data_IF_153065360851
#
_entry.id   IF_153065360851
#
_cell.length_a   1.000
_cell.length_b   1.000
_cell.length_c   1.000
_cell.angle_alpha   90.00
_cell.angle_beta   90.00
_cell.angle_gamma   90.00
#
_symmetry.space_group_name_H-M   'P 1'
#
loop_
_entity.id
_entity.type
_entity.pdbx_description
1 polymer ?
#
# COMPACT_ATOMS: atom_id res chain seq x y z
N UNK A 1 24.19 14.00 -15.16
CA UNK A 1 25.27 12.91 -14.49
C UNK A 1 24.50 13.01 -12.60
N UNK A 2 25.03 13.81 -12.34
CA UNK A 2 24.38 14.11 -10.98
C UNK A 2 23.13 13.84 -10.52
N UNK A 3 22.21 13.86 -11.45
CA UNK A 3 20.45 13.22 -11.02
C UNK A 3 20.76 12.10 -11.12
N UNK A 4 21.29 10.93 -11.84
CA UNK A 4 21.09 9.82 -12.00
C UNK A 4 22.09 9.35 -10.71
N UNK A 5 23.33 9.60 -10.43
CA UNK A 5 23.79 9.15 -8.72
C UNK A 5 22.58 9.49 -8.07
N UNK A 6 22.13 10.38 -7.75
CA UNK A 6 21.19 10.78 -6.98
C UNK A 6 20.15 9.82 -6.69
N UNK A 7 19.36 9.29 -7.88
CA UNK A 7 18.49 8.49 -8.12
C UNK A 7 18.75 6.89 -7.77
N UNK A 8 20.26 6.38 -7.80
CA UNK A 8 20.43 5.11 -7.84
C UNK A 8 20.88 5.39 -5.79
N UNK A 9 21.28 6.69 -5.23
CA UNK A 9 21.84 6.36 -4.25
C UNK A 9 19.78 6.09 -3.31
N UNK A 10 19.36 7.39 -3.78
CA UNK A 10 17.74 7.69 -3.12
C UNK A 10 17.17 5.88 -3.26
N UNK A 11 17.15 5.58 -4.65
CA UNK A 11 16.41 3.67 -5.14
C UNK A 11 17.09 2.88 -4.08
N UNK A 12 18.46 2.82 -3.58
CA UNK A 12 19.24 2.11 -3.15
C UNK A 12 18.99 2.04 -1.55
N UNK A 13 18.81 3.28 -0.89
CA UNK A 13 18.17 3.87 0.31
C UNK A 13 17.10 2.77 0.15
N UNK A 14 16.12 3.20 0.13
CA UNK A 14 14.45 2.62 -0.18
C UNK A 14 14.49 1.54 -0.16
N UNK A 15 15.40 0.70 -0.74
CA UNK A 15 15.39 -1.19 -1.40
C UNK A 15 15.73 -1.59 0.04
N UNK A 16 16.95 -1.09 0.83
CA UNK A 16 17.39 -1.27 1.99
C UNK A 16 16.56 -0.99 2.88
N UNK A 17 15.70 -0.21 2.78
CA UNK A 17 14.79 0.20 4.77
C UNK A 17 13.88 -0.49 4.06
N UNK A 18 12.89 -1.46 2.86
CA UNK A 18 12.04 -1.91 2.71
C UNK A 18 12.90 -3.43 3.14
N UNK A 19 13.60 -4.31 2.65
CA UNK A 19 14.18 -4.95 2.92
C UNK A 19 14.68 -5.46 4.46
N UNK A 20 15.01 -4.37 5.27
CA UNK A 20 15.24 -4.35 6.64
C UNK A 20 13.94 -4.28 7.22
N UNK A 21 12.94 -3.79 6.97
CA UNK A 21 11.60 -3.61 8.01
C UNK A 21 10.69 -5.41 7.58
N UNK A 22 11.27 -5.80 6.05
CA UNK A 22 11.18 -7.47 5.90
C UNK A 22 11.65 -8.48 7.44
N UNK A 23 13.16 -7.94 7.36
CA UNK A 23 13.55 -8.63 7.71
C UNK A 23 13.57 -9.08 8.98
N UNK A 24 13.18 -7.56 10.02
CA UNK A 24 13.08 -7.65 11.40
C UNK A 24 11.85 -7.53 11.69
N UNK A 25 10.61 -7.63 10.62
CA UNK A 25 9.19 -8.27 10.90
C UNK A 25 9.50 -9.67 11.15
N UNK A 26 10.20 -10.17 9.92
CA UNK A 26 10.21 -12.01 9.86
C UNK A 26 11.31 -12.64 10.89
N UNK A 27 12.10 -11.99 11.26
CA UNK A 27 13.05 -12.33 12.13
C UNK A 27 13.36 -11.84 13.58
N UNK A 28 12.64 -11.02 14.04
CA UNK A 28 12.62 -10.57 15.42
C UNK A 28 10.93 -10.10 15.70
N UNK A 29 10.19 -9.74 15.05
CA UNK A 29 8.85 -9.26 15.65
C UNK A 29 7.73 -8.60 14.64
N UNK A 30 6.82 -8.73 14.77
CA UNK A 30 5.78 -8.07 13.91
C UNK A 30 5.28 -6.68 14.31
N UNK A 31 5.70 -6.05 15.63
CA UNK A 31 5.78 -4.93 15.68
C UNK A 31 6.48 -3.49 14.82
N UNK A 32 7.66 -4.13 14.16
CA UNK A 32 8.46 -3.45 12.84
C UNK A 32 7.40 -2.97 11.79
N UNK A 33 6.68 -4.26 11.55
CA UNK A 33 5.87 -3.98 10.18
C UNK A 33 4.79 -2.85 10.43
N UNK A 34 3.86 -2.94 11.71
CA UNK A 34 2.93 -2.22 12.14
C UNK A 34 3.64 -0.77 12.31
N UNK A 35 4.71 -0.46 13.17
CA UNK A 35 5.46 0.90 13.01
C UNK A 35 5.82 1.84 11.40
N UNK A 36 6.18 0.82 10.77
CA UNK A 36 6.57 1.34 9.56
C UNK A 36 5.30 1.62 8.23
N UNK A 37 3.73 0.89 8.74
CA UNK A 37 2.89 0.78 8.08
C UNK A 37 1.92 2.12 8.34
N UNK A 38 2.55 2.50 10.43
CA UNK A 38 1.97 3.59 11.20
C UNK A 38 2.99 4.85 9.90
N UNK A 39 4.21 4.93 9.83
CA UNK A 39 4.73 5.77 9.32
C UNK A 39 4.64 5.81 7.93
N UNK A 40 4.26 5.26 7.00
CA UNK A 40 3.49 4.90 5.85
C UNK A 40 2.10 5.88 5.62
N UNK A 41 1.70 6.06 6.49
CA UNK A 41 0.04 6.38 6.74
C UNK A 41 0.54 7.63 7.17
N UNK A 42 1.53 8.34 8.15
CA UNK A 42 1.45 9.61 8.70
C UNK A 42 2.02 10.88 7.19
N UNK A 43 3.21 9.75 6.90
CA UNK A 43 3.85 10.68 5.48
C UNK A 43 2.91 10.59 4.84
N UNK A 44 2.41 9.70 3.95
CA UNK A 44 1.30 10.01 3.26
C UNK A 44 0.13 10.43 3.03
N UNK A 45 -0.20 10.80 4.76
CA UNK A 45 -1.28 11.54 5.29
C UNK A 45 -1.06 13.39 4.56
N UNK A 46 0.25 13.50 5.39
CA UNK A 46 0.96 14.75 5.03
C UNK A 46 1.45 15.28 3.48
N UNK A 47 1.49 14.29 2.72
CA UNK A 47 2.24 14.55 1.27
C UNK A 47 0.48 14.58 0.72
N UNK A 48 -0.27 13.97 0.69
CA UNK A 48 -1.88 13.79 -0.02
C UNK A 48 -2.33 15.17 0.89
N UNK A 49 -2.39 15.80 1.93
CA UNK A 49 -3.50 16.89 2.29
C UNK A 49 -2.56 17.89 1.93
N UNK A 50 -1.14 18.05 1.22
CA UNK A 50 -0.33 19.04 1.12
C UNK A 50 -0.51 19.19 -0.39
N UNK A 51 -0.93 17.93 -0.91
CA UNK A 51 -1.43 18.03 -2.65
C UNK A 51 -2.91 18.61 -3.05
N UNK A 52 -3.66 18.19 -1.64
CA UNK A 52 -5.23 18.40 -1.69
C UNK A 52 -5.03 19.42 -1.78
N UNK A 53 -4.22 20.53 -0.58
CA UNK A 53 -4.50 21.88 -0.92
C UNK A 53 -4.41 22.93 -1.77
N UNK A 54 -3.37 22.24 -2.49
CA UNK A 54 -3.32 23.33 -4.10
C UNK A 54 -4.67 23.25 -4.80
N UNK A 55 -5.55 22.50 -4.64
CA UNK A 55 -6.83 23.13 -5.78
C UNK A 55 -8.34 23.27 -4.89
N UNK A 56 -8.44 21.85 -3.78
CA UNK A 56 -9.50 22.27 -3.11
C UNK A 56 -8.97 22.64 -1.68
N UNK A 57 -10.17 22.37 -1.03
CA UNK A 57 -10.21 23.17 0.30
C UNK A 57 -9.24 22.65 1.69
N UNK A 58 -8.22 23.25 2.42
CA UNK A 58 -7.24 22.32 2.93
C UNK A 58 -8.31 21.52 4.14
N UNK A 59 -7.77 19.87 3.84
CA UNK A 59 -7.90 18.98 4.59
C UNK A 59 -7.53 19.93 6.37
N UNK A 60 -8.19 18.76 7.41
CA UNK A 60 -7.74 19.77 8.75
C UNK A 60 -6.84 18.49 8.93
N UNK A 61 -6.03 18.87 8.84
CA UNK A 61 -4.34 17.39 9.16
C UNK A 61 -4.41 16.78 10.45
N UNK A 62 -4.63 17.77 11.62
CA UNK A 62 -4.42 17.65 13.24
C UNK A 62 -5.50 16.44 13.83
N UNK A 63 -7.09 16.21 12.21
CA UNK A 63 -7.62 15.09 12.70
C UNK A 63 -7.15 14.24 12.07
N UNK A 64 -6.80 14.13 10.54
CA UNK A 64 -6.15 13.39 10.26
C UNK A 64 -5.09 12.34 10.52
N UNK A 65 -3.82 12.74 11.31
CA UNK A 65 -3.11 12.54 12.37
C UNK A 65 -3.73 11.68 13.35
N UNK A 66 -4.45 12.24 14.09
CA UNK A 66 -5.00 12.00 15.16
C UNK A 66 -6.10 10.46 14.91
N UNK A 67 -6.50 10.32 13.49
CA UNK A 67 -7.05 8.83 13.15
C UNK A 67 -5.78 8.27 12.78
N UNK A 68 -5.02 8.37 12.26
CA UNK A 68 -3.86 7.55 12.20
C UNK A 68 -3.28 6.79 13.59
N UNK A 69 -2.84 7.73 14.47
CA UNK A 69 -2.21 7.29 15.54
C UNK A 69 -3.48 7.21 16.72
N UNK A 70 -4.46 7.63 17.06
CA UNK A 70 -5.67 6.69 17.76
C UNK A 70 -6.26 5.53 17.22
N UNK A 71 -6.12 5.40 15.71
CA UNK A 71 -6.62 4.07 15.03
C UNK A 71 -5.52 3.36 15.74
N UNK A 72 -4.34 3.38 15.13
CA UNK A 72 -3.46 2.58 15.42
C UNK A 72 -3.25 1.87 16.90
N UNK A 73 -3.44 3.01 18.12
CA UNK A 73 -3.81 2.50 19.37
C UNK A 73 -4.39 1.61 19.76
N UNK A 74 -6.03 2.13 19.05
CA UNK A 74 -6.88 1.07 19.45
C UNK A 74 -6.96 -0.49 18.62
N UNK A 75 -6.03 -0.42 17.17
CA UNK A 75 -5.58 -1.53 17.02
C UNK A 75 -5.09 -2.27 17.66
N UNK A 76 -3.64 -1.83 18.50
CA UNK A 76 -3.04 -2.30 19.64
C UNK A 76 -4.04 -2.76 20.90
N UNK A 77 -4.49 -2.16 21.34
CA UNK A 77 -5.60 -2.37 22.07
C UNK A 77 -6.80 -3.53 22.43
N UNK A 78 -7.01 -3.67 21.12
CA UNK A 78 -7.82 -4.65 20.79
C UNK A 78 -7.66 -5.54 20.89
N UNK A 79 -6.19 -5.59 20.09
CA UNK A 79 -5.63 -7.55 20.30
C UNK A 79 -5.16 -7.53 21.58
N UNK A 80 -4.65 -6.96 22.17
CA UNK A 80 -3.85 -7.08 23.78
C UNK A 80 -5.02 -7.90 24.91
N UNK A 81 -6.25 -6.54 24.87
CA UNK A 81 -6.87 -6.35 25.63
C UNK A 81 -7.97 -7.14 25.84
N UNK A 82 -9.07 -6.90 24.40
CA UNK A 82 -9.88 -7.30 24.15
C UNK A 82 -10.39 -8.42 23.62
N UNK A 83 -9.19 -8.32 22.76
CA UNK A 83 -9.28 -9.82 21.59
C UNK A 83 -10.30 -9.55 20.61
N UNK A 84 -10.64 -8.41 20.53
CA UNK A 84 -11.42 -8.50 19.38
C UNK A 84 -10.85 -8.11 17.92
N UNK A 85 -11.10 -7.57 16.99
CA UNK A 85 -10.14 -8.34 15.86
C UNK A 85 -9.59 -6.48 15.61
N UNK A 86 -8.94 -6.66 15.66
CA UNK A 86 -7.76 -5.44 15.70
C UNK A 86 -7.95 -4.10 14.65
N UNK A 87 -7.72 -4.70 13.27
CA UNK A 87 -8.22 -4.25 11.89
C UNK A 87 -9.84 -3.57 12.42
N UNK A 88 -10.46 -4.09 12.83
CA UNK A 88 -11.91 -4.00 13.14
C UNK A 88 -12.34 -2.67 14.13
N UNK A 89 -11.15 -2.63 15.08
CA UNK A 89 -11.04 -1.67 15.96
C UNK A 89 -10.63 -0.11 15.24
N UNK A 90 -9.52 -0.52 14.28
CA UNK A 90 -9.24 1.17 14.02
C UNK A 90 -10.22 1.13 12.98
N UNK A 91 -11.21 0.70 12.23
CA UNK A 91 -12.70 1.11 11.24
C UNK A 91 -13.39 2.33 12.43
N UNK A 92 -13.48 1.22 12.96
CA UNK A 92 -14.36 1.86 14.59
C UNK A 92 -14.00 3.40 14.77
N UNK A 93 -12.91 3.84 15.21
CA UNK A 93 -11.73 4.67 14.94
C UNK A 93 -11.95 5.53 14.49
N UNK A 94 -11.72 5.40 12.41
CA UNK A 94 -12.21 6.07 11.60
C UNK A 94 -13.20 6.65 11.36
N UNK A 95 -14.03 5.59 11.50
CA UNK A 95 -15.93 5.89 11.81
C UNK A 95 -16.26 7.19 12.40
N UNK A 96 -15.99 7.08 14.24
CA UNK A 96 -15.92 7.92 14.98
C UNK A 96 -15.19 9.15 14.70
N UNK A 97 -14.09 9.42 14.39
CA UNK A 97 -13.28 10.52 13.80
C UNK A 97 -13.91 11.31 12.59
N UNK A 98 -14.68 10.51 11.76
CA UNK A 98 -15.91 11.03 10.72
C UNK A 98 -16.84 12.01 10.97
N UNK A 99 -17.67 11.25 12.27
CA UNK A 99 -18.64 11.67 12.81
C UNK A 99 -18.12 12.87 13.80
N UNK A 100 -16.93 13.12 14.33
CA UNK A 100 -16.20 13.97 15.16
C UNK A 100 -15.65 15.54 14.16
N UNK A 101 -14.97 15.08 13.17
CA UNK A 101 -15.03 16.06 12.20
C UNK A 101 -16.55 16.79 11.29
N UNK A 102 -17.41 15.89 11.24
CA UNK A 102 -18.95 16.83 10.83
C UNK A 102 -19.22 17.61 11.94
N UNK A 103 -19.25 17.03 13.06
CA UNK A 103 -19.41 18.09 14.41
C UNK A 103 -18.74 19.38 14.14
N UNK A 104 -16.82 18.97 14.16
CA UNK A 104 -16.82 19.95 14.66
C UNK A 104 -16.49 21.16 13.69
N UNK A 105 -16.41 20.69 12.08
CA UNK A 105 -17.04 21.70 11.03
C UNK A 105 -18.03 22.74 11.27
N UNK A 106 -19.29 21.90 11.74
CA UNK A 106 -20.57 22.18 11.56
C UNK A 106 -20.67 23.25 12.84
N UNK A 107 -19.75 23.44 13.73
CA UNK A 107 -19.57 24.36 14.94
C UNK A 107 -18.39 25.34 14.92
N UNK A 108 -17.44 25.19 13.66
CA UNK A 108 -17.01 26.14 13.24
C UNK A 108 -17.13 27.56 12.22
N UNK A 109 -16.76 28.06 12.89
CA UNK A 109 -16.63 29.76 11.86
C UNK A 109 -15.78 29.71 10.51
N UNK A 110 -15.12 28.85 10.39
CA UNK A 110 -13.81 29.02 9.08
C UNK A 110 -13.83 27.85 8.71
N UNK A 111 -14.37 27.49 8.94
CA UNK A 111 -14.59 25.80 8.03
C UNK A 111 -15.67 25.32 7.60
N UNK A 112 -15.89 25.03 6.13
CA UNK A 112 -17.14 24.86 5.36
C UNK A 112 -17.37 22.79 5.02
N UNK A 113 -18.18 22.43 4.45
CA UNK A 113 -18.24 21.33 4.32
C UNK A 113 -17.20 20.42 3.03
N UNK A 114 -16.67 21.43 2.33
CA UNK A 114 -15.83 21.19 1.39
C UNK A 114 -14.18 20.67 2.28
N UNK A 115 -14.57 21.52 3.19
CA UNK A 115 -12.93 20.95 4.02
C UNK A 115 -13.39 19.01 4.81
N UNK A 116 -14.17 19.26 5.06
CA UNK A 116 -14.84 18.05 5.66
C UNK A 116 -14.20 16.81 4.84
N UNK A 117 -14.79 17.36 3.44
CA UNK A 117 -15.19 16.20 2.55
C UNK A 117 -13.70 15.78 1.97
N UNK A 118 -12.45 17.02 1.81
CA UNK A 118 -11.45 16.93 1.84
C UNK A 118 -10.41 16.13 3.05
N UNK A 119 -11.03 16.45 4.33
CA UNK A 119 -10.45 15.81 5.01
C UNK A 119 -10.82 14.38 5.06
N UNK A 120 -12.11 13.93 4.67
CA UNK A 120 -12.42 12.11 5.07
C UNK A 120 -11.64 11.64 3.61
N UNK A 121 -11.91 12.28 2.88
CA UNK A 121 -11.16 11.80 1.49
C UNK A 121 -9.45 11.49 1.86
N UNK A 122 -8.69 12.52 2.55
CA UNK A 122 -7.24 12.10 3.41
C UNK A 122 -7.76 10.80 3.94
N UNK A 123 -8.56 11.31 5.49
CA UNK A 123 -8.39 9.74 6.02
C UNK A 123 -8.82 8.29 5.93
N UNK A 124 -9.66 8.41 4.12
CA UNK A 124 -9.54 6.83 3.88
C UNK A 124 -8.52 6.61 2.85
N UNK A 125 -8.47 7.65 2.14
CA UNK A 125 -6.98 7.62 1.15
C UNK A 125 -6.14 8.74 1.57
N UNK A 126 -5.24 8.71 1.74
CA UNK A 126 -3.79 7.20 2.03
C UNK A 126 -4.26 6.29 3.49
N UNK A 127 -5.14 6.87 4.80
CA UNK A 127 -4.79 6.89 6.22
C UNK A 127 -5.20 5.27 6.24
N UNK A 128 -6.37 5.06 5.79
CA UNK A 128 -7.20 3.91 6.04
C UNK A 128 -6.57 2.84 5.58
N UNK A 129 -6.55 3.18 4.35
CA UNK A 129 -6.19 1.99 2.81
C UNK A 129 -4.46 1.80 2.95
N UNK A 130 -3.63 2.26 3.96
CA UNK A 130 -2.50 1.86 4.24
C UNK A 130 -2.47 1.31 5.58
N UNK A 131 -3.64 1.90 6.82
CA UNK A 131 -3.49 1.06 7.98
C UNK A 131 -4.40 -0.34 7.59
N UNK A 132 -5.04 -0.66 6.30
CA UNK A 132 -5.55 -2.30 6.29
C UNK A 132 -4.54 -2.94 6.15
N UNK A 133 -3.16 -2.66 5.72
CA UNK A 133 -1.74 -3.62 5.98
C UNK A 133 -1.30 -4.25 7.38
N UNK A 134 -1.92 -3.63 8.20
CA UNK A 134 -2.06 -4.21 9.76
C UNK A 134 -2.75 -5.44 9.97
N UNK A 135 -3.93 -5.70 9.34
CA UNK A 135 -4.28 -7.15 8.88
C UNK A 135 -3.74 -8.19 8.28
N UNK A 136 -2.29 -8.19 7.87
CA UNK A 136 -1.39 -9.52 8.14
C UNK A 136 -1.03 -9.75 9.30
N UNK A 137 -1.23 -9.09 10.26
CA UNK A 137 -0.60 -9.45 11.16
C UNK A 137 -1.60 -10.16 12.38
N UNK A 138 -2.98 -10.54 11.65
CA UNK A 138 -4.07 -11.01 12.14
C UNK A 138 -3.96 -12.35 11.43
N UNK A 139 -3.43 -12.63 10.34
CA UNK A 139 -3.16 -13.85 9.84
C UNK A 139 -2.39 -14.98 10.26
N UNK A 140 -2.90 -16.13 10.32
CA UNK A 140 -2.05 -16.94 11.21
C UNK A 140 -0.76 -17.45 10.49
N UNK A 141 -0.04 -18.19 10.78
CA UNK A 141 1.38 -18.37 10.22
C UNK A 141 0.80 -19.96 9.68
N UNK A 142 0.87 -19.96 8.39
CA UNK A 142 2.08 -18.94 7.22
C UNK A 142 1.41 -18.05 6.45
N UNK A 143 0.43 -17.90 6.74
CA UNK A 143 -0.06 -16.82 5.66
C UNK A 143 0.30 -15.63 6.21
N UNK A 144 0.48 -14.67 7.29
CA UNK A 144 0.98 -13.68 7.51
C UNK A 144 2.54 -13.50 6.54
N UNK A 145 3.88 -14.34 7.00
CA UNK A 145 4.91 -14.35 6.09
C UNK A 145 4.57 -14.21 4.68
N UNK A 146 3.85 -15.12 3.97
CA UNK A 146 3.74 -14.98 2.64
C UNK A 146 2.87 -13.96 2.17
N UNK A 147 1.94 -13.18 2.97
CA UNK A 147 1.05 -12.06 2.60
C UNK A 147 1.82 -11.23 2.25
N UNK A 148 2.66 -10.59 3.60
CA UNK A 148 4.18 -9.80 3.19
C UNK A 148 5.03 -9.96 2.28
N UNK A 149 5.55 -11.18 1.87
CA UNK A 149 6.59 -10.85 1.18
C UNK A 149 5.69 -10.82 -0.12
N UNK A 150 4.09 -11.53 -0.56
CA UNK A 150 4.18 -11.61 -1.73
C UNK A 150 3.45 -9.70 -2.18
N UNK A 151 3.40 -9.19 -1.29
CA UNK A 151 2.92 -7.59 -1.49
C UNK A 151 4.19 -6.83 -1.89
N UNK A 152 5.46 -7.08 -0.64
CA UNK A 152 6.84 -6.36 -1.48
C UNK A 152 7.51 -7.01 -2.30
N UNK A 153 7.14 -8.62 -3.03
CA UNK A 153 7.33 -8.82 -4.48
C UNK A 153 6.75 -8.49 -5.97
N UNK A 154 4.85 -8.52 -5.64
CA UNK A 154 4.29 -8.39 -6.38
C UNK A 154 4.53 -7.60 -7.34
N UNK A 155 4.38 -6.20 -6.27
CA UNK A 155 3.90 -4.90 -6.72
C UNK A 155 5.32 -3.91 -7.54
N UNK A 156 6.66 -4.26 -6.79
CA UNK A 156 7.75 -4.03 -7.51
C UNK A 156 7.66 -4.78 -8.96
N UNK A 157 7.33 -5.78 -8.88
CA UNK A 157 7.75 -6.85 -10.06
C UNK A 157 6.87 -6.58 -11.11
N UNK A 158 5.44 -6.51 -11.01
CA UNK A 158 4.72 -5.73 -12.13
C UNK A 158 4.99 -3.91 -12.46
N UNK A 159 5.43 -3.34 -11.74
CA UNK A 159 6.28 -2.57 -12.15
C UNK A 159 7.19 -2.17 -13.13
N UNK A 160 8.30 -2.80 -12.41
CA UNK A 160 9.61 -3.06 -13.74
C UNK A 160 8.70 -4.28 -14.96
N UNK A 161 8.77 -4.76 -14.65
CA UNK A 161 8.03 -5.45 -16.15
C UNK A 161 7.35 -4.65 -17.12
N UNK A 162 6.12 -4.15 -16.15
CA UNK A 162 5.48 -2.99 -17.27
C UNK A 162 6.39 -2.19 -17.58
N UNK A 163 7.07 -1.30 -16.87
CA UNK A 163 8.26 -0.43 -17.66
C UNK A 163 8.98 -1.33 -18.98
N UNK A 164 9.60 -2.18 -18.62
CA UNK A 164 10.28 -2.84 -19.75
C UNK A 164 9.73 -3.50 -21.14
N UNK A 165 8.56 -3.93 -20.72
CA UNK A 165 7.75 -4.22 -21.49
C UNK A 165 6.81 -3.62 -22.31
N UNK A 166 6.51 -2.19 -21.67
CA UNK A 166 5.67 -1.01 -22.24
C UNK A 166 6.93 -0.43 -23.40
N UNK A 167 8.34 -0.22 -22.39
CA UNK A 167 9.39 0.64 -23.35
C UNK A 167 10.10 -0.13 -24.84
N UNK A 168 10.06 -1.65 -24.47
CA UNK A 168 10.60 -2.00 -25.35
C UNK A 168 9.25 -2.11 -26.75
N UNK A 169 7.94 -2.89 -26.06
CA UNK A 169 6.56 -3.28 -27.59
C UNK A 169 6.26 -2.14 -27.71
N UNK A 170 6.07 -1.11 -26.65
CA UNK A 170 5.57 0.24 -26.78
C UNK A 170 3.86 -0.07 -27.32
N UNK A 171 2.92 0.56 -28.08
CA UNK A 171 1.74 0.32 -28.90
C UNK A 171 1.40 1.46 -28.12
N UNK A 172 -0.29 0.83 -27.94
CA UNK A 172 -1.52 2.03 -28.16
C UNK A 172 -1.36 2.71 -26.29
N UNK A 173 -1.71 3.60 -25.92
CA UNK A 173 -1.55 4.27 -24.75
C UNK A 173 -2.58 3.72 -23.77
N UNK A 174 -2.50 3.14 -22.62
CA UNK A 174 -3.38 2.66 -21.62
C UNK A 174 -4.26 3.57 -21.06
N UNK A 175 -4.15 5.11 -20.34
CA UNK A 175 -4.77 6.07 -20.10
C UNK A 175 -4.01 7.34 -20.36
N UNK A 176 -4.42 7.89 -21.67
CA UNK A 176 -3.14 8.98 -22.19
C UNK A 176 -3.53 10.60 -21.47
N UNK A 177 -4.61 10.39 -20.70
CA UNK A 177 -5.07 11.90 -19.81
C UNK A 177 -4.84 11.75 -18.47
N UNK A 178 -4.16 10.22 -17.86
CA UNK A 178 -4.28 10.42 -16.31
C UNK A 178 -1.96 10.09 -16.34
N UNK A 179 -1.90 8.84 -17.07
CA UNK A 179 -0.52 8.47 -17.34
C UNK A 179 -0.11 8.56 -19.07
N UNK A 180 0.34 9.53 -19.25
CA UNK A 180 0.76 9.27 -20.74
C UNK A 180 1.60 8.43 -21.53
N UNK A 181 2.61 7.76 -20.25
CA UNK A 181 3.52 6.95 -20.35
C UNK A 181 3.60 5.22 -20.21
N UNK A 182 1.73 5.10 -19.56
CA UNK A 182 1.70 3.46 -19.76
C UNK A 182 1.01 3.60 -20.96
N UNK A 183 1.62 2.01 -21.30
CA UNK A 183 0.87 1.04 -22.65
C UNK A 183 0.30 0.11 -21.85
N UNK A 184 -0.37 -0.21 -23.28
CA UNK A 184 -1.16 -1.74 -22.85
C UNK A 184 -0.67 -2.68 -22.85
N UNK A 185 0.77 -2.95 -24.08
CA UNK A 185 1.49 -3.76 -23.80
C UNK A 185 2.37 -3.55 -22.44
N UNK A 186 2.65 -2.93 -22.08
CA UNK A 186 3.11 -2.19 -20.27
C UNK A 186 2.11 -3.24 -19.27
N UNK A 187 1.15 -2.74 -19.68
CA UNK A 187 -0.40 -3.13 -18.24
C UNK A 187 -0.08 -4.71 -18.50
N UNK A 188 0.42 -5.20 -19.56
CA UNK A 188 0.10 -6.86 -19.67
C UNK A 188 1.30 -7.46 -19.34
N UNK A 189 2.61 -6.43 -19.61
CA UNK A 189 3.93 -6.67 -19.07
C UNK A 189 3.43 -7.55 -17.51
N UNK A 190 3.16 -6.23 -16.51
CA UNK A 190 2.70 -5.94 -15.70
C UNK A 190 2.43 -7.30 -14.71
N UNK A 191 1.48 -7.98 -15.42
CA UNK A 191 0.11 -8.71 -15.25
C UNK A 191 1.65 -9.91 -15.12
N UNK A 192 2.46 -10.15 -15.82
CA UNK A 192 3.05 -11.45 -16.39
C UNK A 192 4.38 -10.87 -15.25
N UNK A 193 4.62 -9.52 -14.78
CA UNK A 193 5.50 -9.75 -13.87
C UNK A 193 5.20 -10.24 -12.64
N UNK A 194 4.01 -9.81 -11.78
CA UNK A 194 3.21 -9.99 -10.48
C UNK A 194 2.84 -11.33 -10.64
N UNK A 195 2.23 -11.99 -11.62
CA UNK A 195 1.96 -13.80 -11.34
C UNK A 195 3.45 -14.42 -11.46
N UNK A 196 4.91 -14.11 -12.19
CA UNK A 196 5.84 -14.58 -12.33
C UNK A 196 6.23 -14.14 -10.73
N UNK A 197 6.18 -13.30 -10.12
CA UNK A 197 6.20 -13.15 -8.67
C UNK A 197 6.30 -14.07 -7.45
N UNK A 198 4.72 -14.15 -8.05
CA UNK A 198 3.80 -15.30 -7.24
C UNK A 198 4.56 -16.49 -7.06
N UNK A 199 4.67 -16.84 -8.44
CA UNK A 199 5.54 -18.19 -8.84
C UNK A 199 6.73 -18.43 -8.41
N UNK A 200 7.46 -17.57 -8.21
CA UNK A 200 8.92 -17.50 -7.56
C UNK A 200 8.55 -17.24 -6.15
N UNK A 201 7.66 -16.80 -5.32
CA UNK A 201 7.34 -16.94 -4.29
C UNK A 201 6.97 -18.20 -3.58
N UNK A 202 6.53 -18.95 -4.62
CA UNK A 202 6.09 -20.84 -3.91
C UNK A 202 7.09 -21.08 -4.50
N UNK A 203 7.78 -21.11 -5.26
CA UNK A 203 9.57 -22.37 -5.09
C UNK A 203 10.27 -21.67 -4.04
N UNK A 204 9.99 -20.45 -3.57
CA UNK A 204 10.81 -19.68 -2.16
C UNK A 204 10.07 -20.86 -1.26
N UNK A 205 8.90 -20.73 -0.71
CA UNK A 205 8.26 -21.92 0.16
C UNK A 205 8.56 -23.02 0.26
N UNK A 206 9.24 -23.89 -0.38
CA UNK A 206 9.39 -25.09 -0.70
C UNK A 206 10.74 -25.08 -0.72
N UNK A 207 11.60 -24.18 -0.05
CA UNK A 207 13.01 -23.71 0.35
C UNK A 207 13.18 -24.04 2.02
N UNK A 208 14.40 -24.41 2.06
CA UNK A 208 14.68 -24.32 3.76
C UNK A 208 14.52 -22.76 4.29
N UNK A 209 15.32 -21.71 3.29
CA UNK A 209 14.82 -20.87 3.49
C UNK A 209 13.82 -19.93 3.45
N UNK A 210 12.58 -20.52 2.73
CA UNK A 210 11.30 -20.31 2.80
C UNK A 210 10.98 -20.48 4.42
N UNK A 211 10.90 -21.92 4.71
CA UNK A 211 10.38 -22.23 6.50
C UNK A 211 11.44 -21.33 7.25
N UNK A 212 12.68 -20.99 6.98
CA UNK A 212 13.29 -20.15 8.13
C UNK A 212 12.62 -18.64 8.50
N UNK A 213 11.77 -18.45 7.27
CA UNK A 213 11.32 -16.41 6.93
C UNK A 213 10.10 -17.16 7.78
N UNK A 214 9.62 -18.23 7.69
CA UNK A 214 7.61 -18.58 8.38
C UNK A 214 7.14 -18.36 6.92
N UNK A 215 7.58 -18.75 6.14
CA UNK A 215 6.93 -18.95 4.95
C UNK A 215 6.13 -20.39 4.79
N UNK A 216 5.15 -20.84 4.25
CA UNK A 216 4.59 -22.21 4.35
C UNK A 216 3.17 -22.66 2.74
N UNK A 217 2.74 -23.79 3.12
CA UNK A 217 1.71 -23.59 1.95
C UNK A 217 0.50 -23.10 2.25
N UNK A 218 -0.36 -22.41 1.51
CA UNK A 218 -1.24 -21.52 1.65
C UNK A 218 -2.30 -22.43 1.13
N UNK A 219 -2.52 -23.58 0.45
CA UNK A 219 -2.95 -24.91 0.43
C UNK A 219 -2.74 -26.47 0.25
N UNK A 220 -3.04 -27.20 0.24
CA UNK A 220 -2.33 -28.44 -0.05
C UNK A 220 -2.21 -28.39 -1.42
N UNK A 221 -1.42 -29.52 -1.84
CA UNK A 221 -1.25 -29.97 -3.29
C UNK A 221 -0.76 -29.05 -3.82
N UNK A 222 -1.51 -29.47 -5.42
CA UNK A 222 -0.91 -29.10 -6.57
C UNK A 222 -2.22 -27.28 -6.52
N UNK A 223 -2.90 -27.13 -5.73
CA UNK A 223 -4.14 -25.72 -5.37
C UNK A 223 -2.91 -24.97 -4.85
N UNK A 224 -1.66 -25.23 -4.15
CA UNK A 224 -0.96 -23.89 -3.35
C UNK A 224 -0.14 -23.22 -4.51
N UNK A 225 0.62 -24.21 -5.84
CA UNK A 225 0.55 -23.50 -6.64
C UNK A 225 0.44 -22.29 -7.42
N UNK A 226 -1.27 -22.36 -7.74
CA UNK A 226 -2.25 -22.31 -8.15
C UNK A 226 -2.49 -20.82 -7.23
N UNK A 227 -2.79 -20.86 -6.05
CA UNK A 227 -2.87 -19.79 -5.35
C UNK A 227 -1.74 -18.85 -5.48
N UNK A 228 -0.87 -19.44 -5.38
CA UNK A 228 0.63 -18.07 -5.22
C UNK A 228 0.38 -17.32 -6.80
N UNK A 229 0.26 -17.40 -7.97
CA UNK A 229 -0.01 -17.58 -9.35
C UNK A 229 -1.63 -16.77 -9.21
N UNK A 230 -2.55 -17.26 -8.61
CA UNK A 230 -3.72 -16.39 -8.57
C UNK A 230 -3.72 -15.01 -8.24
N UNK A 231 -3.07 -14.88 -6.24
CA UNK A 231 -2.64 -13.87 -5.62
C UNK A 231 -1.64 -13.19 -6.39
N UNK A 232 -0.68 -13.47 -6.99
CA UNK A 232 0.41 -12.69 -7.81
C UNK A 232 -0.33 -12.05 -9.13
N UNK A 233 -1.53 -12.81 -9.86
CA UNK A 233 -2.11 -12.03 -10.59
C UNK A 233 -3.10 -11.28 -10.55
N UNK A 234 -3.93 -11.41 -9.42
CA UNK A 234 -4.80 -10.49 -8.90
C UNK A 234 -4.63 -9.29 -8.41
N UNK A 235 -3.29 -9.67 -7.20
CA UNK A 235 -2.57 -8.03 -7.09
C UNK A 235 -1.89 -7.47 -7.68
N UNK A 236 -0.82 -7.56 -8.96
CA UNK A 236 -1.01 -7.31 -10.01
C UNK A 236 -1.62 -6.53 -11.02
N UNK A 237 -2.98 -7.07 -10.81
CA UNK A 237 -4.08 -6.05 -11.18
C UNK A 237 -4.71 -4.40 -10.57
N UNK A 238 -4.51 -5.44 -9.38
CA UNK A 238 -4.62 -4.19 -7.85
C UNK A 238 -3.44 -3.30 -7.64
N UNK A 239 -2.73 -3.64 -8.09
CA UNK A 239 -1.14 -2.40 -8.20
C UNK A 239 -1.49 -1.40 -9.35
N UNK A 240 -1.59 -1.99 -10.31
CA UNK A 240 -1.65 -1.00 -11.40
C UNK A 240 -2.58 -0.03 -11.49
N UNK A 241 -4.18 -0.66 -10.81
CA UNK A 241 -4.97 -0.23 -10.53
C UNK A 241 -4.89 1.36 -9.61
N UNK A 242 -3.91 1.13 -8.98
CA UNK A 242 -3.54 2.17 -7.76
C UNK A 242 -2.82 2.79 -7.55
N UNK A 243 -1.77 2.42 -9.09
CA UNK A 243 -0.49 3.59 -9.50
C UNK A 243 -1.68 4.32 -10.34
N UNK A 244 -2.46 4.10 -10.89
CA UNK A 244 -3.40 5.23 -11.79
C UNK A 244 -4.41 5.80 -11.44
N UNK A 245 -4.93 5.55 -10.17
CA UNK A 245 -5.61 6.32 -8.80
C UNK A 245 -4.91 7.07 -8.39
N UNK A 246 -3.84 6.40 -7.98
CA UNK A 246 -3.02 8.12 -7.43
C UNK A 246 -2.46 9.07 -8.57
N UNK A 247 -2.10 8.64 -9.73
CA UNK A 247 -2.01 9.72 -10.90
C UNK A 247 -3.18 9.83 -11.54
N UNK A 248 -4.37 9.69 -11.13
CA UNK A 248 -5.68 10.66 -11.60
C UNK A 248 -5.83 11.53 -10.25
N UNK A 249 -5.19 11.46 -9.15
CA UNK A 249 -5.71 12.44 -7.79
C UNK A 249 -4.59 13.41 -8.13
N UNK A 250 -3.15 12.93 -8.57
CA UNK A 250 -2.00 13.96 -9.11
C UNK A 250 -2.63 15.21 -10.28
N UNK A 251 -3.07 14.34 -11.22
CA UNK A 251 -3.60 14.93 -12.26
C UNK A 251 -4.68 15.92 -11.84
N UNK A 252 -5.75 15.32 -11.02
CA UNK A 252 -6.85 16.28 -10.83
C UNK A 252 -6.13 17.74 -9.69
N UNK A 253 -5.17 17.23 -9.05
CA UNK A 253 -4.95 18.65 -7.98
C UNK A 253 -3.93 19.41 -8.77
N UNK A 254 -3.06 18.61 -10.42
CA UNK A 254 -2.44 19.50 -10.95
C UNK A 254 -0.99 19.70 -10.65
N UNK A 255 -0.38 18.67 -10.16
CA UNK A 255 0.77 17.93 -9.85
C UNK A 255 1.24 16.71 -10.64
N UNK A 256 2.23 16.83 -10.73
CA UNK A 256 3.26 15.24 -11.17
C UNK A 256 3.50 14.39 -9.90
N UNK A 257 4.09 14.52 -8.99
CA UNK A 257 4.69 13.79 -7.92
C UNK A 257 3.93 14.82 -6.48
N UNK A 258 3.71 14.36 -5.73
CA UNK A 258 3.65 14.15 -4.38
C UNK A 258 3.55 15.34 -3.24
N UNK A 259 5.45 14.90 -3.14
CA UNK A 259 6.23 15.73 -2.96
C UNK A 259 7.86 15.58 -3.43
N UNK A 260 9.35 16.48 -3.01
CA UNK A 260 10.31 15.81 -3.09
C UNK A 260 10.83 15.46 -2.01
N UNK A 261 10.12 14.83 -1.55
CA UNK A 261 10.80 14.01 0.06
C UNK A 261 11.67 13.48 -0.13
N UNK A 262 11.53 12.39 -1.35
CA UNK A 262 12.97 11.29 -1.65
C UNK A 262 13.45 11.93 -3.36
N UNK A 263 15.07 12.62 -3.15
CA UNK A 263 15.23 12.98 -4.31
C UNK A 263 15.62 12.09 -5.81
N UNK A 264 14.56 12.69 -6.25
CA UNK A 264 14.72 11.96 -7.55
C UNK A 264 13.48 11.04 -7.72
N UNK A 265 13.07 10.56 -6.63
CA UNK A 265 12.08 9.63 -6.71
C UNK A 265 10.53 9.97 -5.98
N UNK A 266 10.78 11.10 -6.01
CA UNK A 266 8.92 11.88 -5.57
C UNK A 266 8.76 12.06 -3.99
N UNK A 267 7.21 11.76 -3.47
CA UNK A 267 6.99 11.37 -2.20
C UNK A 267 7.22 10.04 -2.00
N UNK A 268 6.82 9.62 -0.48
CA UNK A 268 6.51 8.55 0.21
C UNK A 268 5.34 7.70 -0.92
N UNK A 269 4.42 8.26 -0.70
CA UNK A 269 3.24 8.16 -1.44
C UNK A 269 3.40 7.51 -3.05
N UNK A 270 4.05 8.38 -3.77
CA UNK A 270 4.94 7.79 -5.32
C UNK A 270 5.27 6.60 -5.42
N UNK A 271 5.34 6.13 -4.07
CA UNK A 271 6.59 4.77 -3.79
C UNK A 271 5.57 3.72 -3.36
N UNK A 272 4.65 3.87 -3.31
CA UNK A 272 3.71 2.95 -2.34
C UNK A 272 2.33 2.65 -3.40
N UNK A 273 2.10 3.83 -3.73
CA UNK A 273 0.90 4.07 -4.76
C UNK A 273 -0.09 2.95 -4.81
N UNK A 274 0.46 1.54 -5.79
CA UNK A 274 0.35 0.43 -6.43
C UNK A 274 -0.13 -0.65 -5.32
N UNK A 275 1.02 -0.30 -3.77
CA UNK A 275 1.01 -1.51 -2.70
C UNK A 275 -0.22 -0.66 -1.74
N UNK A 276 -0.90 0.13 -2.03
CA UNK A 276 -2.18 0.24 -1.06
C UNK A 276 -3.13 -0.28 -1.47
N UNK A 277 -3.11 -0.40 -2.68
CA UNK A 277 -4.14 -1.29 -3.50
C UNK A 277 -4.25 -2.51 -3.18
N UNK A 278 -3.09 -3.21 -3.75
CA UNK A 278 -2.68 -4.50 -3.60
C UNK A 278 -2.79 -5.58 -2.18
N UNK A 279 -2.39 -4.85 -0.94
CA UNK A 279 -2.85 -5.25 0.01
C UNK A 279 -3.92 -5.32 0.61
N UNK A 280 -5.50 -5.04 -0.39
CA UNK A 280 -6.79 -5.20 0.30
C UNK A 280 -6.54 -6.32 -0.45
N UNK A 281 -6.30 -6.61 -1.71
CA UNK A 281 -6.58 -7.66 -2.18
C UNK A 281 -6.22 -8.60 -1.49
N UNK A 282 -4.46 -8.91 -1.45
CA UNK A 282 -3.77 -10.14 -0.78
C UNK A 282 -4.82 -10.57 0.40
N UNK A 283 -4.61 -9.61 1.10
CA UNK A 283 -5.45 -9.62 2.06
C UNK A 283 -6.76 -10.41 2.28
N UNK A 284 -7.91 -9.86 1.50
CA UNK A 284 -8.98 -10.25 0.96
C UNK A 284 -9.19 -11.75 0.36
N UNK A 285 -7.90 -12.05 -0.42
CA UNK A 285 -7.69 -13.84 -0.85
C UNK A 285 -7.56 -14.67 -0.27
N UNK A 286 -5.96 -14.03 1.13
CA UNK A 286 -5.56 -14.82 2.17
C UNK A 286 -6.51 -14.92 2.97
N UNK A 287 -7.39 -14.28 3.48
CA UNK A 287 -8.85 -14.36 4.03
C UNK A 287 -10.03 -15.60 3.83
N UNK A 288 -10.26 -15.47 3.00
CA UNK A 288 -10.98 -16.23 1.52
C UNK A 288 -10.43 -17.68 2.16
N UNK A 289 -9.16 -18.29 1.39
CA UNK A 289 -8.36 -19.17 1.62
C UNK A 289 -8.12 -19.53 2.82
N UNK A 290 -8.30 -19.34 4.26
CA UNK A 290 -8.36 -19.26 5.80
C UNK A 290 -9.56 -19.82 5.66
N UNK A 291 -11.03 -19.06 4.87
CA UNK A 291 -12.51 -19.48 5.45
C UNK A 291 -12.80 -20.73 4.47
N UNK A 292 -12.17 -21.30 3.51
CA UNK A 292 -12.33 -22.21 2.95
C UNK A 292 -11.66 -23.72 4.17
#
# INVERSE_FOLDING_TARGET
MKDIKKRIITGGAIFVVFVAVILLTLLVHWTFFDVFVLALAVGGAIEVSNAISKRFPRPVLPIVLATAVLGYVAYVLAQKVVKIGGITSFFCVVLVMCLALIVYVMCSKKLNTNNAVSTMFVMIYPVAALMYMLGFNHLPDPYRANAILLLFAVSPFTDVFAFFVGSTLKGKKLCPKISPNKTISGAIGGLIGGTVAGALLYFLSLTSVGEFIGMGALSAGVSNCINFICIGFVASVATQVGDLFASFIKRAVGIKDYSNLLPGHGGIMDRIDGMVFACIVIYLYVAILIAL
#
